data_IF_703006394656
#
_entry.id   IF_703006394656
#
_cell.length_a   1.000
_cell.length_b   1.000
_cell.length_c   1.000
_cell.angle_alpha   90.00
_cell.angle_beta   90.00
_cell.angle_gamma   90.00
#
_symmetry.space_group_name_H-M   'P 1'
#
loop_
_entity.id
_entity.type
_entity.pdbx_description
1 polymer ?
#
# COMPACT_ATOMS: atom_id res chain seq x y z
N UNK A 1 -43.67 -36.75 -10.47
CA UNK A 1 -42.92 -36.19 -11.76
C UNK A 1 -42.45 -35.09 -11.64
N UNK A 2 -41.39 -34.84 -10.87
CA UNK A 2 -40.54 -33.33 -11.19
C UNK A 2 -40.26 -32.75 -12.66
N UNK A 3 -41.09 -32.12 -12.94
CA UNK A 3 -41.02 -31.28 -14.27
C UNK A 3 -39.93 -30.56 -14.01
N UNK A 4 -39.06 -30.66 -15.51
CA UNK A 4 -37.63 -29.95 -15.72
C UNK A 4 -38.23 -28.90 -17.05
N UNK A 5 -38.29 -28.01 -17.32
CA UNK A 5 -38.13 -26.77 -18.05
C UNK A 5 -37.13 -26.34 -18.81
N UNK A 6 -36.68 -27.27 -19.74
CA UNK A 6 -35.53 -26.89 -20.26
C UNK A 6 -35.68 -25.75 -21.74
N UNK A 7 -34.57 -25.24 -21.14
CA UNK A 7 -34.55 -24.11 -22.90
C UNK A 7 -33.23 -24.85 -23.71
N UNK A 8 -33.34 -25.19 -25.15
CA UNK A 8 -32.48 -25.66 -25.90
C UNK A 8 -32.20 -24.97 -27.17
N UNK A 9 -31.15 -25.09 -27.82
CA UNK A 9 -30.81 -24.60 -28.94
C UNK A 9 -29.63 -25.43 -29.55
N UNK A 10 -30.21 -25.93 -30.94
CA UNK A 10 -29.99 -26.99 -31.78
C UNK A 10 -29.27 -28.06 -30.91
N UNK A 11 -30.83 -28.69 -30.65
CA UNK A 11 -30.49 -30.03 -29.87
C UNK A 11 -30.16 -30.00 -28.11
N UNK A 12 -28.92 -28.58 -27.98
CA UNK A 12 -28.28 -28.72 -26.77
C UNK A 12 -28.84 -28.39 -25.61
N UNK A 13 -29.79 -28.15 -24.57
CA UNK A 13 -29.93 -27.71 -23.34
C UNK A 13 -29.21 -26.23 -22.92
N UNK A 14 -29.32 -25.55 -22.56
CA UNK A 14 -28.89 -24.01 -22.50
C UNK A 14 -29.13 -23.42 -20.79
N UNK A 15 -30.20 -23.92 -20.58
CA UNK A 15 -30.57 -23.90 -19.36
C UNK A 15 -31.59 -24.59 -19.10
N UNK A 16 -32.28 -24.29 -17.37
CA UNK A 16 -33.29 -25.34 -17.26
C UNK A 16 -34.03 -24.64 -15.89
N UNK A 17 -34.83 -24.71 -15.55
CA UNK A 17 -36.05 -24.66 -14.24
C UNK A 17 -36.02 -25.57 -13.70
N UNK A 18 -35.47 -26.42 -12.55
CA UNK A 18 -36.18 -27.15 -11.82
C UNK A 18 -36.75 -27.27 -10.35
N UNK A 19 -36.60 -27.81 -9.53
CA UNK A 19 -37.28 -27.74 -7.75
C UNK A 19 -35.59 -26.84 -7.33
N UNK A 20 -34.79 -26.50 -7.82
CA UNK A 20 -33.53 -25.48 -7.16
C UNK A 20 -33.32 -24.34 -7.93
N UNK A 21 -34.20 -24.10 -9.09
CA UNK A 21 -33.86 -22.84 -9.28
C UNK A 21 -33.26 -23.22 -10.70
N UNK A 22 -33.11 -21.86 -11.36
CA UNK A 22 -32.35 -21.82 -12.34
C UNK A 22 -31.03 -22.76 -12.50
N UNK A 23 -30.73 -23.45 -13.58
CA UNK A 23 -29.52 -23.80 -13.94
C UNK A 23 -29.13 -23.86 -15.23
N UNK A 24 -27.77 -24.03 -15.66
CA UNK A 24 -27.09 -23.56 -16.89
C UNK A 24 -26.38 -23.35 -16.60
N UNK A 25 -25.53 -22.29 -17.61
CA UNK A 25 -23.96 -21.67 -17.54
C UNK A 25 -24.97 -20.15 -17.78
N UNK A 26 -24.59 -19.42 -16.69
CA UNK A 26 -25.29 -18.12 -16.41
C UNK A 26 -24.20 -16.72 -17.21
N UNK A 27 -22.96 -17.24 -17.98
CA UNK A 27 -22.22 -16.23 -18.63
C UNK A 27 -23.07 -15.51 -19.91
N UNK A 28 -24.48 -15.82 -19.85
CA UNK A 28 -25.33 -14.65 -21.03
C UNK A 28 -25.99 -13.99 -19.98
N UNK A 29 -26.08 -14.32 -18.82
CA UNK A 29 -26.80 -13.23 -18.06
C UNK A 29 -26.26 -12.23 -17.74
N UNK A 30 -26.34 -10.95 -17.97
CA UNK A 30 -26.17 -9.69 -18.59
C UNK A 30 -27.00 -8.72 -17.91
N UNK A 31 -26.49 -7.90 -17.07
CA UNK A 31 -27.55 -6.55 -16.41
C UNK A 31 -28.12 -7.53 -14.64
N UNK A 32 -27.46 -7.95 -14.28
CA UNK A 32 -28.06 -8.37 -12.64
C UNK A 32 -27.82 -7.22 -11.98
N UNK A 33 -28.51 -6.66 -11.22
CA UNK A 33 -28.59 -6.07 -10.33
C UNK A 33 -28.55 -6.67 -9.08
N UNK A 34 -27.16 -5.99 -8.23
CA UNK A 34 -26.83 -6.23 -6.82
C UNK A 34 -27.74 -6.30 -5.54
N UNK A 35 -28.97 -5.88 -6.41
CA UNK A 35 -30.05 -5.95 -5.41
C UNK A 35 -30.92 -7.25 -5.45
N UNK A 36 -30.46 -8.10 -6.82
CA UNK A 36 -30.96 -9.28 -7.06
C UNK A 36 -30.30 -10.29 -6.43
N UNK A 37 -29.01 -10.36 -6.24
CA UNK A 37 -28.37 -11.36 -5.86
C UNK A 37 -28.15 -11.35 -3.75
N UNK A 38 -28.77 -12.51 -3.56
CA UNK A 38 -29.20 -12.61 -1.88
C UNK A 38 -28.04 -14.28 -1.54
N UNK A 39 -27.60 -14.46 -0.69
CA UNK A 39 -26.69 -15.35 -0.47
C UNK A 39 -25.30 -14.97 -0.58
N UNK A 40 -24.37 -15.76 -0.24
CA UNK A 40 -22.56 -15.86 -0.38
C UNK A 40 -22.30 -16.09 -1.55
N UNK A 41 -22.13 -15.18 -2.26
CA UNK A 41 -21.51 -15.72 -4.11
C UNK A 41 -20.28 -16.78 -3.77
N UNK A 42 -20.54 -17.78 -4.52
CA UNK A 42 -18.94 -18.43 -4.65
C UNK A 42 -17.64 -17.91 -4.86
N UNK A 43 -16.75 -18.41 -4.04
CA UNK A 43 -15.76 -18.06 -4.32
C UNK A 43 -15.07 -17.77 -5.38
N UNK A 44 -15.31 -16.39 -6.18
CA UNK A 44 -14.13 -15.92 -7.27
C UNK A 44 -13.05 -15.28 -7.01
N UNK A 45 -12.25 -15.87 -7.85
CA UNK A 45 -11.51 -15.20 -7.45
C UNK A 45 -11.21 -13.94 -7.65
N UNK A 46 -10.94 -13.03 -6.70
CA UNK A 46 -10.27 -11.45 -7.24
C UNK A 46 -9.58 -10.96 -8.13
N UNK A 47 -9.31 -11.67 -8.88
CA UNK A 47 -8.67 -11.39 -10.10
C UNK A 47 -9.24 -10.94 -11.19
N UNK A 48 -10.94 -11.42 -11.39
CA UNK A 48 -11.86 -11.03 -12.29
C UNK A 48 -12.81 -9.71 -11.87
N UNK A 49 -12.26 -9.43 -10.29
CA UNK A 49 -13.36 -8.22 -9.67
C UNK A 49 -12.43 -6.66 -10.03
N UNK A 50 -12.76 -6.01 -11.20
CA UNK A 50 -12.59 -5.12 -11.62
C UNK A 50 -13.32 -3.83 -11.15
N UNK A 51 -12.17 -2.38 -10.83
CA UNK A 51 -12.57 -1.27 -10.05
C UNK A 51 -12.27 -1.29 -8.14
N UNK A 52 -11.66 -2.78 -8.16
CA UNK A 52 -12.20 -2.40 -6.47
C UNK A 52 -10.30 -1.47 -6.23
N UNK A 53 -10.43 -0.72 -5.70
CA UNK A 53 -9.32 0.05 -5.11
C UNK A 53 -8.33 -1.37 -4.38
N UNK A 54 -6.87 -1.26 -4.41
CA UNK A 54 -6.30 -2.60 -4.20
C UNK A 54 -5.17 -1.38 -3.40
N UNK A 55 -4.22 -2.46 -2.44
CA UNK A 55 -3.39 -2.26 -1.65
C UNK A 55 -2.32 -3.07 -2.35
N UNK A 56 -1.02 -2.92 -3.05
CA UNK A 56 -0.24 -3.55 -3.48
C UNK A 56 1.58 -3.26 -2.42
N UNK A 57 2.07 -4.52 -2.06
CA UNK A 57 3.20 -4.18 -1.98
C UNK A 57 4.40 -4.12 -2.53
N UNK A 58 4.66 -2.97 -2.93
CA UNK A 58 5.49 -2.57 -4.10
C UNK A 58 7.08 -2.89 -3.80
N UNK A 59 7.37 -2.65 -2.14
CA UNK A 59 9.01 -2.48 -2.10
C UNK A 59 9.07 -3.12 -0.89
N UNK A 60 10.24 -4.13 -0.33
CA UNK A 60 10.12 -3.70 1.51
C UNK A 60 11.29 -4.27 1.51
N UNK A 61 12.48 -3.92 1.92
CA UNK A 61 13.86 -3.35 2.23
C UNK A 61 14.40 -3.06 3.44
N UNK A 62 15.53 -3.27 3.68
CA UNK A 62 16.39 -2.94 5.25
C UNK A 62 17.14 -1.91 5.17
N UNK A 63 17.04 -1.16 6.54
CA UNK A 63 17.38 -0.07 6.60
C UNK A 63 19.11 -0.13 7.99
N UNK A 64 19.39 -1.33 7.59
CA UNK A 64 20.72 -1.93 7.98
C UNK A 64 22.36 -1.36 8.13
N UNK A 65 22.25 -0.37 7.27
CA UNK A 65 23.50 -0.27 6.99
C UNK A 65 23.56 1.48 6.47
N UNK A 66 24.17 2.18 5.92
CA UNK A 66 24.96 3.36 4.99
C UNK A 66 23.67 4.77 5.56
N UNK A 67 24.58 5.66 5.28
CA UNK A 67 23.66 7.00 5.36
C UNK A 67 22.51 7.06 4.43
N UNK A 68 22.59 6.22 3.42
CA UNK A 68 21.83 6.82 2.50
C UNK A 68 20.91 5.22 2.24
N UNK A 69 19.65 5.00 2.16
CA UNK A 69 19.27 3.31 1.62
C UNK A 69 18.21 3.49 0.99
N UNK A 70 18.81 3.01 -0.60
CA UNK A 70 17.60 2.91 -1.68
C UNK A 70 16.33 2.31 -1.84
N UNK A 71 15.31 2.14 -2.07
CA UNK A 71 14.47 1.69 -2.47
C UNK A 71 15.04 1.02 -3.94
N UNK A 72 14.25 -0.47 -4.18
CA UNK A 72 14.07 -1.63 -5.38
C UNK A 72 13.76 -0.64 -6.57
N UNK A 73 13.68 -0.49 -7.45
CA UNK A 73 12.89 -0.18 -8.75
C UNK A 73 11.44 -0.51 -8.69
N UNK A 74 10.76 0.64 -8.34
CA UNK A 74 9.19 1.24 -8.42
C UNK A 74 8.70 1.44 -9.90
N UNK A 75 7.69 1.19 -9.94
CA UNK A 75 6.58 1.25 -11.19
C UNK A 75 5.19 1.68 -10.40
N UNK A 76 5.22 3.46 -10.26
CA UNK A 76 4.11 4.10 -9.84
C UNK A 76 2.78 4.41 -10.83
N UNK A 77 3.19 3.92 -12.12
CA UNK A 77 2.36 4.57 -13.00
C UNK A 77 1.00 4.62 -13.30
N UNK A 78 0.57 3.30 -12.24
CA UNK A 78 -1.15 3.12 -11.64
C UNK A 78 -1.61 3.15 -10.75
N UNK A 79 -0.87 3.94 -9.83
CA UNK A 79 -0.96 4.01 -8.47
C UNK A 79 -1.37 5.83 -8.12
N UNK A 80 -2.07 5.67 -7.79
CA UNK A 80 -2.93 7.37 -7.04
C UNK A 80 -1.94 7.80 -5.81
N UNK A 81 -2.02 7.02 -5.01
CA UNK A 81 -0.89 7.22 -3.56
C UNK A 81 -0.08 6.36 -3.57
N UNK A 82 0.68 6.12 -2.45
CA UNK A 82 1.91 5.03 -1.72
C UNK A 82 1.55 5.41 -0.32
N UNK A 83 1.54 4.45 -0.19
CA UNK A 83 1.86 4.29 1.91
C UNK A 83 3.34 3.61 1.87
N UNK A 84 3.64 4.49 2.73
CA UNK A 84 5.06 4.56 3.25
C UNK A 84 5.26 4.01 4.60
N UNK A 85 5.52 2.66 5.09
CA UNK A 85 5.59 2.16 6.27
C UNK A 85 6.89 2.04 7.15
N UNK A 86 7.51 2.62 7.93
CA UNK A 86 8.85 2.48 8.74
C UNK A 86 8.45 1.76 9.78
N UNK A 87 9.17 0.92 9.86
CA UNK A 87 9.51 -0.43 11.06
C UNK A 87 10.60 -0.40 11.58
N UNK A 88 10.97 0.03 13.06
CA UNK A 88 11.83 0.21 14.12
C UNK A 88 13.21 0.85 13.01
N UNK A 89 12.87 1.63 12.03
CA UNK A 89 14.24 2.52 11.14
C UNK A 89 14.74 2.92 12.21
N UNK A 90 16.24 2.85 12.36
CA UNK A 90 17.12 3.20 13.57
C UNK A 90 18.54 3.60 13.17
N UNK A 91 18.87 4.84 13.42
CA UNK A 91 20.78 5.29 13.38
C UNK A 91 21.62 5.32 14.38
N UNK A 92 22.37 5.01 14.06
CA UNK A 92 23.48 4.77 15.11
C UNK A 92 24.53 6.15 14.90
N UNK A 93 24.15 6.73 16.23
CA UNK A 93 25.23 8.24 16.73
C UNK A 93 24.90 9.49 16.52
N UNK A 94 23.70 9.44 15.82
CA UNK A 94 23.27 11.07 16.23
C UNK A 94 21.55 11.31 16.86
N UNK A 95 21.91 12.75 17.60
CA UNK A 95 20.19 13.17 18.00
C UNK A 95 20.39 14.14 17.30
N UNK A 96 18.71 14.02 16.47
CA UNK A 96 17.62 15.04 16.08
C UNK A 96 18.25 14.83 14.65
N UNK A 97 18.04 13.93 13.81
CA UNK A 97 18.47 13.73 12.78
C UNK A 97 17.09 13.60 11.93
N UNK A 98 17.19 14.71 10.86
CA UNK A 98 15.49 14.74 10.59
C UNK A 98 15.59 13.34 9.36
N UNK A 99 14.43 13.01 9.33
CA UNK A 99 14.46 11.19 7.87
C UNK A 99 13.76 12.20 7.24
N UNK A 100 14.62 11.77 5.58
CA UNK A 100 14.49 12.39 4.87
C UNK A 100 14.05 12.05 3.83
N UNK A 101 13.48 11.67 2.66
CA UNK A 101 13.02 11.20 1.42
C UNK A 101 13.42 12.01 0.05
N UNK A 102 13.85 11.76 -0.68
CA UNK A 102 14.36 12.08 -2.60
C UNK A 102 13.80 10.95 -3.11
N UNK A 103 12.80 11.19 -3.89
CA UNK A 103 12.60 10.55 -5.74
C UNK A 103 13.81 11.28 -6.61
N UNK A 104 13.72 10.09 -7.10
CA UNK A 104 15.04 10.51 -7.92
C UNK A 104 14.48 11.41 -8.98
N UNK A 105 15.82 12.61 -9.15
CA UNK A 105 15.09 13.65 -9.70
C UNK A 105 14.84 14.79 -9.54
N UNK A 106 14.37 14.68 -8.14
CA UNK A 106 13.04 15.56 -7.19
C UNK A 106 14.12 16.02 -6.06
N UNK A 107 13.62 16.58 -5.32
CA UNK A 107 14.06 17.45 -4.19
C UNK A 107 13.68 16.46 -2.79
N UNK A 108 14.84 16.41 -2.24
CA UNK A 108 14.96 16.23 -0.63
C UNK A 108 13.42 16.52 -0.11
N UNK A 109 13.29 15.51 0.46
CA UNK A 109 11.61 16.32 1.70
C UNK A 109 12.05 16.07 3.13
N UNK A 110 11.65 16.57 3.81
CA UNK A 110 11.35 15.89 5.43
C UNK A 110 10.66 15.05 5.34
N UNK A 111 10.20 13.81 6.09
CA UNK A 111 9.11 12.80 5.85
C UNK A 111 8.90 12.43 7.80
N UNK A 112 10.15 12.84 8.37
CA UNK A 112 9.96 12.51 10.06
C UNK A 112 10.49 13.71 10.65
N UNK A 113 10.27 14.15 12.16
CA UNK A 113 11.35 14.81 12.57
C UNK A 113 12.38 13.87 13.40
N UNK A 114 13.27 14.70 14.01
CA UNK A 114 14.23 14.46 14.19
C UNK A 114 14.20 13.18 15.36
N UNK A 115 15.14 12.17 15.02
CA UNK A 115 15.60 10.98 16.29
C UNK A 115 16.73 10.85 16.22
N UNK A 116 17.39 10.07 17.34
CA UNK A 116 18.39 10.25 17.92
C UNK A 116 19.14 8.29 18.12
N UNK A 117 20.10 8.70 18.82
CA UNK A 117 20.59 7.10 18.90
C UNK A 117 19.10 6.41 19.71
N UNK A 118 19.61 4.94 19.72
CA UNK A 118 18.72 3.99 20.73
C UNK A 118 17.15 4.75 20.45
N UNK A 119 17.01 5.23 19.39
CA UNK A 119 15.09 5.90 19.15
C UNK A 119 15.35 4.75 17.92
N UNK A 120 13.72 4.31 17.31
CA UNK A 120 13.18 3.93 16.64
C UNK A 120 12.29 4.85 15.80
N UNK A 121 12.19 4.44 14.92
CA UNK A 121 11.03 5.05 13.86
C UNK A 121 9.90 3.94 13.84
N UNK A 122 8.75 4.69 14.05
CA UNK A 122 7.41 3.67 13.64
C UNK A 122 6.54 4.47 12.62
N UNK A 123 6.49 4.59 11.71
CA UNK A 123 5.66 5.80 10.71
C UNK A 123 5.11 5.02 9.88
N UNK A 124 3.58 5.51 9.40
CA UNK A 124 3.21 5.21 8.75
C UNK A 124 2.57 6.78 7.63
N UNK A 125 2.77 6.69 6.19
CA UNK A 125 3.23 8.39 5.47
C UNK A 125 1.99 7.96 4.22
N UNK A 126 1.11 8.31 4.34
CA UNK A 126 0.13 8.54 2.47
C UNK A 126 0.58 9.57 1.94
N UNK A 127 1.19 9.54 0.79
CA UNK A 127 1.16 10.70 -0.41
C UNK A 127 0.33 10.07 -1.48
N UNK A 128 -0.18 11.22 -1.69
CA UNK A 128 -0.65 11.61 -2.98
C UNK A 128 0.39 12.10 -4.47
N UNK A 129 0.29 11.14 -5.06
CA UNK A 129 1.17 11.51 -6.06
C UNK A 129 1.00 12.31 -6.96
N UNK A 130 -0.47 12.53 -7.01
CA UNK A 130 -0.59 14.16 -8.33
C UNK A 130 -0.04 15.35 -8.01
N UNK A 131 0.47 15.45 -6.50
CA UNK A 131 0.98 16.60 -5.94
C UNK A 131 2.30 16.15 -5.03
N UNK A 132 2.45 14.96 -4.83
CA UNK A 132 3.67 15.11 -3.52
C UNK A 132 3.21 15.30 -2.65
N UNK A 133 1.91 15.52 -1.96
CA UNK A 133 1.68 15.69 -0.45
C UNK A 133 1.61 14.55 0.21
N UNK A 134 2.08 14.42 1.15
CA UNK A 134 2.25 13.57 2.19
C UNK A 134 1.56 13.53 4.14
N UNK A 135 0.76 13.04 4.18
CA UNK A 135 0.72 12.89 6.01
C UNK A 135 1.36 11.75 6.16
N UNK A 136 1.91 12.30 7.34
CA UNK A 136 2.83 10.94 8.10
C UNK A 136 2.45 11.02 9.20
N UNK A 137 1.81 9.71 10.27
CA UNK A 137 1.48 9.73 11.22
C UNK A 137 2.41 8.58 11.95
N UNK A 138 3.20 8.88 12.71
CA UNK A 138 4.01 8.11 13.31
C UNK A 138 4.68 8.20 15.02
N UNK A 139 5.34 7.55 15.67
CA UNK A 139 5.97 7.43 17.15
C UNK A 139 7.51 7.16 16.79
N UNK A 140 8.42 7.96 17.75
CA UNK A 140 9.94 7.61 17.64
C UNK A 140 10.03 6.71 19.33
N UNK A 141 10.07 5.45 18.94
CA UNK A 141 10.41 4.74 20.31
C UNK A 141 11.58 4.58 20.78
N UNK A 142 11.95 4.55 21.94
CA UNK A 142 13.11 4.13 22.60
C UNK A 142 13.03 2.55 22.76
N UNK A 143 14.09 2.33 22.57
CA UNK A 143 14.23 0.70 22.72
C UNK A 143 14.44 0.06 24.53
N UNK A 144 14.89 0.95 25.10
CA UNK A 144 14.27 0.48 26.96
C UNK A 144 13.63 1.04 27.26
N UNK A 145 12.42 1.62 27.00
CA UNK A 145 11.17 1.91 27.31
C UNK A 145 10.13 1.41 26.85
N UNK A 146 9.17 1.14 27.37
CA UNK A 146 7.55 0.70 26.91
C UNK A 146 7.22 2.12 26.42
N UNK A 147 6.27 2.30 24.69
CA UNK A 147 5.62 3.08 24.24
C UNK A 147 4.99 4.24 24.75
N UNK A 148 5.91 4.79 26.35
CA UNK A 148 4.86 5.83 26.93
C UNK A 148 5.88 7.19 26.79
N UNK A 149 5.00 7.86 25.54
CA UNK A 149 5.38 9.50 25.44
C UNK A 149 6.84 9.88 24.39
N UNK A 150 7.20 8.62 23.62
CA UNK A 150 7.45 8.84 22.26
C UNK A 150 7.40 10.07 21.43
N UNK A 151 7.86 11.38 20.70
CA UNK A 151 7.24 12.50 20.12
C UNK A 151 6.67 11.47 18.98
N UNK A 152 5.04 11.40 19.61
CA UNK A 152 4.28 11.13 18.29
C UNK A 152 3.62 12.38 17.95
N UNK A 153 3.97 12.12 16.44
CA UNK A 153 3.57 13.31 16.01
C UNK A 153 2.73 13.33 14.23
N UNK A 154 1.87 13.75 13.94
CA UNK A 154 1.14 14.15 12.11
C UNK A 154 2.35 15.13 11.69
N UNK A 155 2.98 14.57 10.79
CA UNK A 155 3.80 15.50 9.98
C UNK A 155 2.75 15.72 8.38
N UNK A 156 2.92 16.74 8.40
CA UNK A 156 2.12 17.06 6.72
C UNK A 156 3.43 17.52 6.17
N UNK A 157 3.77 16.82 4.80
CA UNK A 157 5.09 17.08 4.04
C UNK A 157 4.89 17.21 2.53
N UNK A 158 5.78 17.76 1.63
CA UNK A 158 5.53 17.79 0.08
C UNK A 158 6.30 17.44 -0.18
N UNK A 159 6.79 16.65 -0.84
CA UNK A 159 7.77 16.48 -1.88
C UNK A 159 7.35 16.70 -3.50
N UNK A 160 8.42 17.38 -4.28
CA UNK A 160 7.25 18.33 -5.50
C UNK A 160 8.20 16.94 -6.51
N UNK A 161 9.19 16.58 -6.27
CA UNK A 161 9.81 15.54 -7.44
C UNK A 161 9.09 14.26 -7.12
N UNK A 162 8.34 13.75 -6.19
CA UNK A 162 7.55 12.62 -6.22
C UNK A 162 6.44 12.74 -6.81
N UNK A 163 6.26 11.74 -8.26
CA UNK A 163 5.36 11.77 -8.99
C UNK A 163 4.96 9.87 -9.53
N UNK A 164 4.06 9.70 -10.57
CA UNK A 164 3.59 8.43 -11.23
C UNK A 164 4.83 8.03 -11.94
N UNK A 165 5.78 8.67 -12.06
CA UNK A 165 7.03 8.70 -13.14
C UNK A 165 8.56 8.40 -12.17
N UNK A 166 8.27 8.44 -11.08
CA UNK A 166 9.73 7.89 -10.36
C UNK A 166 9.71 6.82 -9.81
N UNK A 167 10.70 6.21 -10.30
CA UNK A 167 11.59 4.59 -10.30
C UNK A 167 12.45 4.70 -9.03
N UNK A 168 12.53 5.37 -8.08
CA UNK A 168 13.08 4.99 -6.86
C UNK A 168 13.29 6.25 -5.31
N UNK A 169 13.41 5.71 -4.98
CA UNK A 169 13.48 6.50 -3.28
C UNK A 169 14.55 6.44 -2.90
N UNK A 170 15.57 7.31 -2.28
CA UNK A 170 16.03 7.54 -1.19
C UNK A 170 15.93 7.87 0.02
N UNK A 171 16.58 6.98 0.95
CA UNK A 171 15.80 7.82 2.75
C UNK A 171 17.48 7.74 3.06
N UNK A 172 17.31 9.07 3.68
CA UNK A 172 18.60 9.94 4.28
C UNK A 172 18.07 10.47 5.53
N UNK A 173 19.01 10.70 5.97
CA UNK A 173 18.78 11.87 7.26
C UNK A 173 19.77 13.01 6.99
N UNK A 174 19.35 14.02 7.88
CA UNK A 174 19.79 15.51 7.96
C UNK A 174 21.56 15.84 8.36
N UNK A 175 21.90 14.50 9.12
CA UNK A 175 23.54 15.01 9.30
C UNK A 175 24.18 13.77 9.38
N UNK A 176 23.61 12.47 8.39
CA UNK A 176 24.33 11.70 7.91
C UNK A 176 24.96 10.30 9.03
N UNK A 177 23.81 10.15 10.08
CA UNK A 177 23.92 8.84 10.84
C UNK A 177 24.11 7.98 9.83
N UNK A 178 24.37 6.66 10.11
CA UNK A 178 24.47 5.32 9.64
C UNK A 178 23.00 5.18 10.13
N UNK A 179 22.43 3.94 8.90
CA UNK A 179 21.26 3.46 9.63
C UNK A 179 21.49 2.04 10.22
N UNK A 180 20.78 1.71 11.42
CA UNK A 180 21.52 0.90 11.78
C UNK A 180 20.61 -0.80 12.30
N UNK A 181 19.12 -0.36 12.05
CA UNK A 181 17.88 -1.56 12.21
C UNK A 181 16.43 -0.86 11.28
N UNK A 182 15.70 -1.87 11.18
CA UNK A 182 14.14 -1.50 10.65
C UNK A 182 14.66 -2.13 9.31
N UNK A 183 12.94 -1.72 8.74
CA UNK A 183 12.86 -2.18 7.42
C UNK A 183 11.94 -0.66 6.99
N UNK A 184 11.98 -0.45 5.59
CA UNK A 184 10.80 0.45 5.16
C UNK A 184 9.83 -0.71 4.09
N UNK A 185 8.66 -0.25 3.98
CA UNK A 185 7.89 -1.10 2.79
C UNK A 185 7.36 0.39 2.30
N UNK A 186 7.20 0.04 1.04
CA UNK A 186 6.43 0.56 0.07
C UNK A 186 4.97 -0.15 -0.48
N UNK A 187 3.52 0.84 -0.12
CA UNK A 187 2.12 -0.21 -0.60
C UNK A 187 1.74 0.79 -2.10
N UNK A 188 1.45 0.28 -3.46
CA UNK A 188 0.69 1.46 -4.22
C UNK A 188 -0.80 1.11 -3.90
N UNK A 189 -1.68 2.16 -3.86
CA UNK A 189 -3.07 2.50 -3.56
C UNK A 189 -3.53 3.12 -5.00
N UNK A 190 -4.70 2.22 -5.60
CA UNK A 190 -5.13 2.61 -7.04
C UNK A 190 -6.57 3.44 -6.81
#
# INVERSE_FOLDING_TARGET
TSGVIEFQSAGTTKAGVNGTGLTGNGSQLTALTSGNLTGALPAISGAALTGLASVTELANFATTSGTTVNSPTLNLSTYKFIILVCNGVGLDGDTGAEFRMTPNGGSVGKIAPGWGTSKKNYQMSIIDLSNGIGLGIGNIASDTAAIVGGAGGTALFRNSGLTTSTTSLAFSTSSSPTFDTGNIKIYGLK
#
